data_IF_285162002958
#
_entry.id   IF_285162002958
#
_cell.length_a   1.000
_cell.length_b   1.000
_cell.length_c   1.000
_cell.angle_alpha   90.00
_cell.angle_beta   90.00
_cell.angle_gamma   90.00
#
_symmetry.space_group_name_H-M   'P 1'
#
loop_
_entity.id
_entity.type
_entity.pdbx_description
1 polymer ?
#
# COMPACT_ATOMS: atom_id res chain seq x y z
N UNK A 1 -11.30 29.03 7.76
CA UNK A 1 -11.15 27.71 6.78
C UNK A 1 -10.02 26.73 6.76
N UNK A 2 -9.92 25.99 7.38
CA UNK A 2 -8.71 25.19 7.23
C UNK A 2 -7.98 24.63 5.92
N UNK A 3 -7.40 24.77 4.90
CA UNK A 3 -7.15 23.92 3.94
C UNK A 3 -6.70 23.15 3.68
N UNK A 4 -5.60 22.75 4.60
CA UNK A 4 -5.20 21.46 5.08
C UNK A 4 -6.17 20.56 5.25
N UNK A 5 -6.99 20.84 5.96
CA UNK A 5 -7.53 19.27 6.89
C UNK A 5 -8.72 18.96 5.74
N UNK A 6 -9.12 19.69 4.53
CA UNK A 6 -9.66 19.66 3.65
C UNK A 6 -9.25 19.17 2.64
N UNK A 7 -7.89 19.20 2.86
CA UNK A 7 -6.97 17.78 1.37
C UNK A 7 -6.73 16.94 2.62
N UNK A 8 -6.41 16.65 3.15
CA UNK A 8 -6.39 15.34 4.03
C UNK A 8 -7.77 14.60 4.41
N UNK A 9 -9.04 15.13 4.07
CA UNK A 9 -9.94 14.63 4.44
C UNK A 9 -9.95 13.65 3.30
N UNK A 10 -9.86 15.05 1.89
CA UNK A 10 -10.29 13.74 0.85
C UNK A 10 -9.16 13.12 0.23
N UNK A 11 -8.07 13.24 0.72
CA UNK A 11 -6.74 12.24 0.49
C UNK A 11 -7.26 11.05 1.45
N UNK A 12 -8.34 11.02 2.31
CA UNK A 12 -8.68 9.84 2.76
C UNK A 12 -9.91 9.12 2.35
N UNK A 13 -10.59 9.71 1.87
CA UNK A 13 -11.88 9.36 1.36
C UNK A 13 -11.49 8.51 -0.14
N UNK A 14 -10.29 9.36 -0.83
CA UNK A 14 -9.65 8.22 -1.85
C UNK A 14 -8.53 7.29 -1.29
N UNK A 15 -7.72 7.34 -0.23
CA UNK A 15 -7.29 6.24 0.03
C UNK A 15 -8.19 4.85 0.41
N UNK A 16 -9.38 5.41 0.82
CA UNK A 16 -10.75 4.30 0.97
C UNK A 16 -11.20 3.77 -0.39
N UNK A 17 -11.53 4.63 -1.29
CA UNK A 17 -11.91 4.10 -2.58
C UNK A 17 -10.97 2.93 -3.28
N UNK A 18 -9.67 3.51 -2.70
CA UNK A 18 -8.46 2.65 -3.32
C UNK A 18 -8.44 1.27 -3.81
N UNK A 19 -9.43 0.96 -1.98
CA UNK A 19 -8.93 -0.58 -1.79
C UNK A 19 -10.34 -1.63 -2.80
N UNK A 20 -11.20 -0.45 -3.42
CA UNK A 20 -12.63 -1.42 -4.32
C UNK A 20 -12.02 -1.02 -5.25
N UNK A 21 -11.02 0.28 -6.17
CA UNK A 21 -11.29 0.66 -7.50
C UNK A 21 -9.96 0.17 -7.89
N UNK A 22 -8.90 -0.95 -7.54
CA UNK A 22 -7.86 -1.53 -8.04
C UNK A 22 -7.23 -0.81 -8.45
N UNK A 23 -6.74 0.26 -6.82
CA UNK A 23 -5.27 1.23 -7.13
C UNK A 23 -4.30 1.46 -6.48
N UNK A 24 -4.95 0.34 -5.27
CA UNK A 24 -3.69 -0.30 -4.60
C UNK A 24 -2.64 -1.66 -5.57
N UNK A 25 -1.67 -1.89 -5.36
CA UNK A 25 -0.68 -3.06 -5.95
C UNK A 25 0.18 -3.52 -5.09
N UNK A 26 0.64 -4.78 -4.93
CA UNK A 26 1.68 -5.27 -4.05
C UNK A 26 3.08 -5.41 -5.34
N UNK A 27 4.15 -4.98 -4.50
CA UNK A 27 5.30 -4.78 -5.17
C UNK A 27 6.14 -5.67 -4.31
N UNK A 28 7.10 -6.38 -4.67
CA UNK A 28 7.91 -7.72 -3.96
C UNK A 28 9.59 -6.94 -4.03
N UNK A 29 10.25 -6.60 -3.02
CA UNK A 29 11.47 -6.37 -2.74
C UNK A 29 11.91 -8.13 -2.15
N UNK A 30 13.31 -8.85 -3.15
CA UNK A 30 13.51 -9.93 -2.78
C UNK A 30 14.36 -9.58 -1.47
N UNK A 31 14.44 -11.09 -0.79
CA UNK A 31 15.81 -10.90 0.32
C UNK A 31 16.78 -11.88 0.22
N UNK A 32 18.09 -11.62 0.39
CA UNK A 32 19.11 -12.54 -0.29
C UNK A 32 20.01 -12.65 0.93
N UNK A 33 20.28 -14.25 1.06
CA UNK A 33 21.12 -15.06 1.48
C UNK A 33 22.57 -14.26 1.61
N UNK A 34 23.24 -13.54 1.56
CA UNK A 34 24.22 -12.78 1.72
C UNK A 34 25.88 -13.86 1.07
N UNK A 35 25.90 -15.11 1.65
CA UNK A 35 27.15 -16.45 1.90
C UNK A 35 26.66 -17.10 0.30
N UNK A 36 24.84 -17.39 -0.19
CA UNK A 36 24.70 -18.57 -0.90
C UNK A 36 24.15 -17.37 -2.18
N UNK A 37 23.93 -15.81 -2.10
CA UNK A 37 23.18 -14.81 -2.91
C UNK A 37 21.80 -15.55 -3.85
N UNK A 38 21.55 -16.82 -2.66
CA UNK A 38 20.11 -17.02 -3.42
C UNK A 38 19.16 -16.08 -2.79
N UNK A 39 18.11 -15.68 -3.39
CA UNK A 39 16.82 -15.61 -2.82
C UNK A 39 16.11 -16.14 -2.13
N UNK A 40 16.25 -16.02 -0.39
CA UNK A 40 15.39 -16.62 0.71
C UNK A 40 13.93 -15.92 0.99
N UNK A 41 13.43 -14.65 0.48
CA UNK A 41 12.23 -14.49 0.78
C UNK A 41 11.96 -13.27 -0.02
N UNK A 42 10.44 -12.80 0.17
CA UNK A 42 10.44 -11.56 -0.37
C UNK A 42 9.59 -10.58 0.51
N UNK A 43 10.12 -9.30 0.47
CA UNK A 43 8.84 -8.22 1.65
C UNK A 43 7.37 -8.09 0.23
N UNK A 44 6.07 -7.85 0.95
CA UNK A 44 5.26 -7.62 -0.25
C UNK A 44 4.99 -6.12 0.62
N UNK A 45 4.86 -5.06 -0.46
CA UNK A 45 5.28 -3.70 -0.20
C UNK A 45 3.65 -3.11 -1.26
N UNK A 46 3.05 -2.13 -0.27
CA UNK A 46 2.02 -1.89 -0.61
C UNK A 46 2.28 -0.66 -1.73
N UNK A 47 1.79 -0.11 -2.72
CA UNK A 47 1.84 0.60 -3.70
C UNK A 47 0.37 1.49 -4.03
N UNK A 48 0.19 2.48 -3.79
CA UNK A 48 -0.92 3.01 -4.41
C UNK A 48 -0.65 3.73 -6.00
N UNK A 49 -1.07 3.90 -6.66
CA UNK A 49 -1.16 4.39 -7.91
C UNK A 49 -3.07 5.11 -7.80
N UNK A 50 -2.87 6.47 -7.26
CA UNK A 50 -3.77 7.78 -7.55
C UNK A 50 -4.28 7.88 -9.17
N UNK A 51 -5.17 7.47 -9.34
CA UNK A 51 -5.86 8.03 -10.58
C UNK A 51 -5.26 9.74 -11.12
N UNK A 52 -4.92 10.82 -10.04
CA UNK A 52 -4.35 11.97 -10.05
C UNK A 52 -3.05 12.00 -10.32
N UNK A 53 -2.79 11.28 -8.72
CA UNK A 53 -1.26 11.87 -8.57
C UNK A 53 -0.09 10.66 -9.02
N UNK A 54 -0.59 9.88 -9.94
CA UNK A 54 0.15 8.78 -10.07
C UNK A 54 0.60 7.69 -8.64
N UNK A 55 1.57 7.73 -9.06
CA UNK A 55 2.04 6.58 -7.61
C UNK A 55 2.73 7.64 -6.51
N UNK A 56 1.78 6.98 -5.69
CA UNK A 56 1.80 8.02 -3.85
C UNK A 56 2.80 7.02 -3.20
N UNK A 57 3.76 8.54 -2.32
CA UNK A 57 4.84 7.72 -1.84
C UNK A 57 4.34 7.01 -0.30
N UNK A 58 4.69 5.59 0.06
CA UNK A 58 4.01 4.99 1.17
C UNK A 58 4.20 6.09 2.81
N UNK A 59 5.26 6.98 2.84
CA UNK A 59 5.10 7.89 3.66
C UNK A 59 3.92 8.99 3.74
N UNK A 60 3.54 8.94 2.29
CA UNK A 60 2.59 10.24 2.60
C UNK A 60 1.22 9.21 2.71
N UNK A 61 0.64 8.49 2.67
CA UNK A 61 -0.47 7.69 2.78
C UNK A 61 -0.36 6.52 3.80
N UNK A 62 0.72 5.89 4.01
CA UNK A 62 0.67 5.07 5.71
C UNK A 62 0.01 5.80 6.85
N UNK A 63 0.68 7.29 7.05
CA UNK A 63 0.47 7.64 8.40
C UNK A 63 -0.85 8.22 8.40
N UNK A 64 -1.83 8.61 7.40
CA UNK A 64 -3.33 8.56 7.10
C UNK A 64 -3.69 7.05 7.33
N UNK A 65 -3.18 6.18 6.61
CA UNK A 65 -3.90 5.22 7.08
C UNK A 65 -4.13 4.57 8.21
N UNK A 66 -3.36 4.50 9.09
CA UNK A 66 -2.90 4.40 10.62
C UNK A 66 -3.77 5.38 11.59
N UNK A 67 -3.92 6.85 11.13
CA UNK A 67 -4.84 7.86 11.88
C UNK A 67 -6.34 7.30 11.53
N UNK A 68 -6.74 7.12 10.29
CA UNK A 68 -8.28 6.41 9.68
C UNK A 68 -8.61 4.92 10.30
N UNK A 69 -7.69 4.03 10.51
CA UNK A 69 -7.96 2.76 10.63
C UNK A 69 -8.03 2.10 9.31
N UNK A 70 -7.53 2.35 8.92
CA UNK A 70 -7.57 1.89 6.76
C UNK A 70 -6.23 0.93 7.10
N UNK A 71 -4.93 1.34 8.01
CA UNK A 71 -4.43 0.46 7.90
C UNK A 71 -4.34 -1.17 7.95
N UNK A 72 -5.17 -1.40 8.84
CA UNK A 72 -5.64 -3.30 8.82
C UNK A 72 -6.37 -3.46 7.64
N UNK A 73 -7.60 -2.87 7.02
CA UNK A 73 -8.13 -3.19 6.06
C UNK A 73 -6.91 -3.63 4.79
N UNK A 74 -5.85 -2.29 4.61
CA UNK A 74 -5.30 -2.53 3.32
C UNK A 74 -3.78 -3.55 4.05
N UNK A 75 -3.43 -3.92 5.02
CA UNK A 75 -2.47 -4.64 5.45
C UNK A 75 -3.62 -6.01 5.07
N UNK A 76 -4.64 -6.57 5.38
CA UNK A 76 -5.37 -7.67 5.07
C UNK A 76 -5.26 -7.60 3.71
N UNK A 77 -6.05 -6.65 2.69
CA UNK A 77 -5.86 -6.61 1.35
C UNK A 77 -4.19 -7.09 0.95
N UNK A 78 -3.60 -6.81 1.19
CA UNK A 78 -1.68 -6.82 0.81
C UNK A 78 -1.60 -8.12 1.35
N UNK A 79 -1.88 -9.21 2.78
CA UNK A 79 -1.47 -10.27 2.78
C UNK A 79 -2.68 -11.36 1.74
N UNK A 80 -3.91 -10.75 1.71
CA UNK A 80 -4.44 -12.01 0.54
C UNK A 80 -4.14 -11.95 -0.62
N UNK A 81 -3.87 -10.71 -0.92
CA UNK A 81 -2.95 -10.53 -2.75
C UNK A 81 -2.08 -11.15 -2.78
N UNK A 82 -0.83 -11.06 -1.61
CA UNK A 82 0.40 -11.84 -1.81
C UNK A 82 0.14 -13.19 -1.75
N UNK A 83 -0.47 -14.13 -0.70
CA UNK A 83 -0.98 -15.20 -0.92
C UNK A 83 -1.28 -15.86 -2.16
N UNK A 84 -2.21 -14.99 -2.98
CA UNK A 84 -3.00 -15.27 -4.11
C UNK A 84 -1.79 -15.59 -5.06
N UNK A 85 -1.07 -14.28 -5.12
CA UNK A 85 0.24 -14.15 -6.02
C UNK A 85 1.21 -15.40 -5.91
N UNK A 86 1.67 -15.96 -4.48
CA UNK A 86 2.17 -16.83 -4.40
C UNK A 86 1.79 -18.43 -5.05
N UNK A 87 0.12 -18.43 -5.14
CA UNK A 87 -0.05 -19.74 -5.42
C UNK A 87 -0.57 -19.86 -6.97
N UNK A 88 -0.60 -18.70 -7.34
CA UNK A 88 0.36 -18.90 -9.02
C UNK A 88 1.61 -19.13 -9.59
#
# INVERSE_FOLDING_TARGET
>A
MNRAAVETLAFEADLRKALKLEQLAVYYQPKVDLATQKIIGVEALARWFHPDLGLVSPMRFIPLAEEAGLIVPIGNWVLNTAMRQMAS
#
